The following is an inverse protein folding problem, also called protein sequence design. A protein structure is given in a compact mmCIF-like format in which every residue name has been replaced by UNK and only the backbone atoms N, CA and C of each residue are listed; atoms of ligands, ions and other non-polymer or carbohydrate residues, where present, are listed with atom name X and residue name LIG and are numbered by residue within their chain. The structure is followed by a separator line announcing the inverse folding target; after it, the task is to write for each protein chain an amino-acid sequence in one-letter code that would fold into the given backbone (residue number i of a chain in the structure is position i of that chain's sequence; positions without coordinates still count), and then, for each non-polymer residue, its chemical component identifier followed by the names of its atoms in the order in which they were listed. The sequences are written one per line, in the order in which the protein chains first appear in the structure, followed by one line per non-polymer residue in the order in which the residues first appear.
data_IF_666999647273
#
_entry.id   IF_666999647273
#
_cell.length_a   1.000
_cell.length_b   1.000
_cell.length_c   1.000
_cell.angle_alpha   90.00
_cell.angle_beta   90.00
_cell.angle_gamma   90.00
#
_symmetry.space_group_name_H-M   'P 1'
#
loop_
_entity.id
_entity.type
_entity.pdbx_description
1 polymer ?
#
# COMPACT_ATOMS: atom_id res chain seq x y z
N UNK A 1 -8.43 -35.29 7.47
CA UNK A 1 -7.52 -34.79 8.15
C UNK A 1 -7.98 -33.21 7.81
N UNK A 2 -8.55 -32.55 8.78
CA UNK A 2 -8.67 -30.55 8.78
C UNK A 2 -7.76 -30.28 8.28
N UNK A 3 -7.16 -29.54 7.03
CA UNK A 3 -6.17 -28.67 6.86
C UNK A 3 -6.07 -27.62 7.75
N UNK A 4 -5.41 -27.64 8.74
CA UNK A 4 -5.00 -26.58 9.61
C UNK A 4 -4.71 -25.38 8.59
N UNK A 5 -4.60 -24.31 8.98
CA UNK A 5 -4.16 -22.80 8.02
C UNK A 5 -2.70 -22.79 8.48
N UNK A 6 -1.49 -22.62 7.67
CA UNK A 6 -0.29 -22.87 7.37
C UNK A 6 0.30 -21.33 7.56
N UNK A 7 -0.43 -20.09 7.95
CA UNK A 7 -0.67 -18.69 8.42
C UNK A 7 -1.30 -18.25 9.42
N UNK A 8 -0.85 -17.96 10.21
CA UNK A 8 -1.61 -17.03 11.42
C UNK A 8 -2.67 -15.78 11.18
N UNK A 9 -2.80 -15.50 9.89
CA UNK A 9 -3.18 -14.24 9.35
C UNK A 9 -3.93 -14.93 7.93
N UNK A 10 -4.83 -14.06 7.62
CA UNK A 10 -5.35 -14.68 6.20
C UNK A 10 -4.59 -13.77 5.48
N UNK A 11 -4.70 -14.20 3.84
CA UNK A 11 -4.41 -13.70 2.61
C UNK A 11 -5.82 -13.56 1.48
N UNK A 12 -6.24 -12.47 1.25
CA UNK A 12 -7.09 -12.03 0.45
C UNK A 12 -6.69 -11.90 -1.13
N UNK A 13 -7.68 -12.17 -1.94
CA UNK A 13 -7.23 -12.91 -3.44
C UNK A 13 -8.63 -13.75 -3.92
N UNK A 14 -8.58 -13.02 -5.48
CA UNK A 14 -9.44 -13.35 -6.11
C UNK A 14 -8.71 -13.50 -7.50
N UNK A 15 -9.39 -14.21 -8.51
CA UNK A 15 -9.10 -14.23 -9.56
C UNK A 15 -9.56 -13.30 -10.63
N UNK A 16 -10.86 -12.60 -9.71
CA UNK A 16 -11.35 -11.80 -10.57
C UNK A 16 -10.61 -10.21 -10.38
N UNK A 17 -9.00 -10.22 -9.99
CA UNK A 17 -8.06 -9.49 -9.68
C UNK A 17 -7.39 -8.87 -10.95
N UNK A 18 -7.62 -9.75 -12.11
CA UNK A 18 -6.88 -9.64 -13.16
C UNK A 18 -6.99 -8.51 -13.90
N UNK A 19 -6.46 -7.35 -14.37
CA UNK A 19 -6.95 -6.59 -15.27
C UNK A 19 -7.24 -6.55 -16.45
N UNK A 20 -8.39 -6.55 -17.31
CA UNK A 20 -7.97 -6.63 -18.81
C UNK A 20 -7.41 -5.51 -19.24
N UNK A 21 -6.24 -5.38 -19.41
CA UNK A 21 -5.76 -4.24 -20.01
C UNK A 21 -5.19 -4.47 -21.23
N UNK A 22 -4.76 -5.63 -21.54
CA UNK A 22 -4.45 -5.57 -22.86
C UNK A 22 -2.65 -6.07 -22.70
N UNK A 23 -2.08 -5.88 -23.71
CA UNK A 23 -0.21 -5.58 -23.72
C UNK A 23 -0.36 -4.08 -22.93
N UNK A 24 0.36 -4.59 -21.87
CA UNK A 24 0.40 -2.75 -21.02
C UNK A 24 1.77 -3.07 -20.14
N UNK A 25 2.45 -2.56 -19.66
CA UNK A 25 3.89 -2.55 -18.82
C UNK A 25 3.48 -3.49 -17.29
N UNK A 26 2.14 -2.41 -16.98
CA UNK A 26 1.94 -3.37 -15.98
C UNK A 26 1.21 -4.59 -16.07
N UNK A 27 1.90 -6.08 -15.79
CA UNK A 27 1.85 -7.02 -15.41
C UNK A 27 0.39 -7.58 -14.87
N UNK A 28 -0.65 -7.36 -15.55
CA UNK A 28 -2.35 -7.55 -14.98
C UNK A 28 -2.05 -9.35 -14.22
N UNK A 29 -1.25 -10.17 -14.61
CA UNK A 29 -1.27 -11.78 -14.40
C UNK A 29 -0.28 -12.23 -13.38
N UNK A 30 0.19 -10.58 -12.20
CA UNK A 30 1.10 -10.92 -11.24
C UNK A 30 0.86 -11.73 -9.93
N UNK A 31 -0.33 -11.15 -9.63
CA UNK A 31 -1.34 -11.41 -8.72
C UNK A 31 -1.92 -12.76 -8.85
N UNK A 32 -2.15 -13.46 -9.43
CA UNK A 32 -2.42 -14.90 -9.60
C UNK A 32 -0.98 -15.64 -9.69
N UNK A 33 0.19 -15.02 -10.72
CA UNK A 33 1.41 -16.08 -9.96
C UNK A 33 2.02 -16.08 -8.80
N UNK A 34 1.39 -14.68 -8.05
CA UNK A 34 2.14 -14.79 -6.75
C UNK A 34 1.41 -15.72 -5.91
N UNK A 35 -0.45 -15.40 -5.97
CA UNK A 35 -1.32 -16.57 -5.66
C UNK A 35 -0.80 -18.52 -5.88
N UNK A 36 -0.34 -18.83 -6.93
CA UNK A 36 0.29 -19.54 -7.57
C UNK A 36 1.70 -19.94 -6.86
N UNK A 37 2.19 -18.91 -6.40
CA UNK A 37 3.73 -19.45 -6.09
C UNK A 37 3.80 -19.57 -5.04
N UNK A 38 2.91 -18.78 -3.86
CA UNK A 38 2.35 -18.71 -2.36
C UNK A 38 2.48 -20.48 -1.88
N UNK A 39 1.26 -21.06 -3.26
CA UNK A 39 0.71 -22.25 -2.64
C UNK A 39 1.86 -23.23 -3.14
N UNK A 40 2.32 -23.48 -4.27
CA UNK A 40 3.62 -24.29 -4.89
C UNK A 40 5.03 -24.16 -3.65
N UNK A 41 4.95 -23.42 -3.34
CA UNK A 41 6.21 -23.14 -2.30
C UNK A 41 5.71 -23.48 -1.29
N UNK A 42 4.64 -23.44 -0.67
CA UNK A 42 4.52 -24.41 0.91
C UNK A 42 4.24 -23.18 1.66
N UNK A 43 4.34 -21.83 1.85
CA UNK A 43 4.19 -20.77 2.34
C UNK A 43 3.24 -20.37 2.72
N UNK A 44 1.72 -20.94 2.09
CA UNK A 44 0.35 -20.57 2.20
C UNK A 44 -0.14 -21.86 1.62
N UNK A 45 -1.69 -22.51 2.59
CA UNK A 45 -2.02 -23.29 2.02
C UNK A 45 -3.86 -22.68 1.17
N UNK A 46 -4.48 -23.19 0.76
CA UNK A 46 -5.93 -22.82 0.27
C UNK A 46 -6.48 -22.49 1.04
N UNK A 47 -6.54 -22.91 2.60
CA UNK A 47 -6.95 -22.36 3.56
C UNK A 47 -6.92 -21.30 3.96
N UNK A 48 -5.62 -20.45 3.85
CA UNK A 48 -5.27 -19.27 4.09
C UNK A 48 -5.89 -18.08 3.33
N UNK A 49 -6.52 -18.79 2.49
CA UNK A 49 -6.80 -17.41 1.45
C UNK A 49 -8.46 -17.43 1.47
N UNK A 50 -8.73 -15.93 1.60
CA UNK A 50 -10.48 -16.01 1.92
C UNK A 50 -10.34 -14.93 0.16
N UNK A 51 -11.71 -15.02 -0.35
CA UNK A 51 -12.32 -15.02 -1.76
C UNK A 51 -13.09 -13.47 -1.44
N UNK A 52 -13.17 -12.27 -1.22
CA UNK A 52 -13.45 -11.21 -1.35
C UNK A 52 -14.51 -10.57 -1.82
N UNK A 53 -15.60 -10.31 -1.34
CA UNK A 53 -17.05 -9.70 -2.19
C UNK A 53 -16.50 -8.19 -3.08
N UNK A 54 -16.68 -7.75 -4.26
CA UNK A 54 -16.81 -6.25 -4.78
C UNK A 54 -17.15 -5.38 -3.56
N UNK A 55 -16.64 -4.06 -3.50
CA UNK A 55 -17.00 -3.26 -2.73
C UNK A 55 -18.51 -2.23 -3.24
N UNK A 56 -19.05 -2.28 -2.17
CA UNK A 56 -20.03 -1.63 -2.84
C UNK A 56 -20.05 0.10 -3.59
N UNK A 57 -20.82 0.81 -4.07
CA UNK A 57 -20.64 1.92 -4.72
C UNK A 57 -20.89 2.59 -3.23
N UNK A 58 -21.98 2.77 -2.38
CA UNK A 58 -21.70 3.29 -0.81
C UNK A 58 -20.15 3.43 -0.52
N UNK A 59 -19.67 1.91 -0.41
CA UNK A 59 -18.15 1.97 -0.24
C UNK A 59 -16.98 3.10 -1.15
N UNK A 60 -17.54 2.88 -2.28
CA UNK A 60 -16.71 3.46 -3.07
C UNK A 60 -16.65 5.14 -2.51
N UNK A 61 -17.85 5.60 -2.29
CA UNK A 61 -18.57 7.16 -2.34
C UNK A 61 -17.42 7.31 -0.76
N UNK A 62 -17.50 6.83 -0.03
CA UNK A 62 -16.63 6.90 1.19
C UNK A 62 -15.52 7.94 1.00
N UNK A 63 -14.67 7.69 -0.41
CA UNK A 63 -13.61 8.84 -0.77
C UNK A 63 -14.21 9.38 -2.19
N UNK A 64 -14.57 9.03 -3.36
CA UNK A 64 -14.87 9.15 -4.36
C UNK A 64 -15.79 10.02 -4.50
N UNK A 65 -16.28 10.68 -5.79
CA UNK A 65 -17.06 11.85 -6.11
C UNK A 65 -18.48 11.22 -6.49
N UNK A 66 -19.86 11.21 -6.29
CA UNK A 66 -20.65 10.90 -6.27
C UNK A 66 -20.38 10.93 -8.50
N UNK A 67 -20.41 12.05 -8.96
CA UNK A 67 -20.01 12.04 -10.69
C UNK A 67 -18.93 10.68 -10.52
N UNK A 68 -17.97 11.12 -10.27
CA UNK A 68 -16.52 10.71 -10.70
C UNK A 68 -17.13 8.65 -11.06
N UNK A 69 -17.63 8.72 -9.96
CA UNK A 69 -18.37 7.02 -9.61
C UNK A 69 -19.53 6.78 -10.56
N UNK A 70 -19.97 7.88 -10.88
CA UNK A 70 -21.49 7.58 -11.73
C UNK A 70 -20.64 7.37 -13.40
N UNK A 71 -19.67 8.56 -14.20
CA UNK A 71 -18.93 8.20 -15.14
C UNK A 71 -18.45 6.90 -15.27
N UNK A 72 -17.96 6.06 -14.70
CA UNK A 72 -17.24 4.64 -14.36
C UNK A 72 -18.15 3.50 -14.64
N UNK A 73 -18.95 3.77 -13.80
CA UNK A 73 -20.54 2.48 -13.69
C UNK A 73 -21.30 3.20 -15.58
N UNK A 74 -21.05 4.30 -15.92
CA UNK A 74 -22.04 4.34 -17.29
C UNK A 74 -21.18 4.36 -18.33
N UNK A 75 -19.86 4.36 -18.41
CA UNK A 75 -18.63 4.27 -19.35
C UNK A 75 -18.02 6.05 -19.77
N UNK A 76 -18.69 6.87 -19.03
CA UNK A 76 -18.98 8.30 -19.82
C UNK A 76 -17.62 9.26 -19.50
N UNK A 77 -16.55 8.86 -19.40
CA UNK A 77 -15.13 9.05 -18.89
C UNK A 77 -15.08 10.18 -20.41
N UNK A 78 -14.24 11.18 -20.47
CA UNK A 78 -14.00 11.69 -21.20
C UNK A 78 -12.56 10.99 -21.62
N UNK A 79 -12.23 11.50 -23.07
CA UNK A 79 -10.93 11.62 -23.76
C UNK A 79 -10.12 11.52 -22.81
N UNK A 80 -9.65 13.02 -22.18
CA UNK A 80 -8.57 13.32 -21.39
C UNK A 80 -9.14 12.51 -19.73
N UNK A 81 -10.10 11.58 -19.41
CA UNK A 81 -9.85 11.06 -18.03
C UNK A 81 -9.12 10.11 -18.38
N UNK A 82 -9.62 9.27 -19.49
CA UNK A 82 -8.68 7.76 -20.43
C UNK A 82 -7.02 8.08 -19.95
N UNK A 83 -7.11 9.37 -21.15
CA UNK A 83 -5.38 9.36 -20.74
C UNK A 83 -5.06 9.35 -19.61
N UNK A 84 -5.67 10.15 -18.56
CA UNK A 84 -4.98 10.34 -17.14
C UNK A 84 -4.92 9.14 -16.43
N UNK A 85 -6.11 8.46 -16.76
CA UNK A 85 -5.76 7.14 -15.92
C UNK A 85 -4.64 6.29 -16.57
N UNK A 86 -4.35 6.33 -18.08
CA UNK A 86 -3.25 5.39 -18.81
C UNK A 86 -3.62 3.97 -18.58
N UNK A 87 -4.76 3.57 -18.30
CA UNK A 87 -5.15 1.86 -18.64
C UNK A 87 -6.95 2.33 -19.49
N UNK A 88 -6.69 1.21 -20.49
CA UNK A 88 -7.98 1.63 -21.38
C UNK A 88 -8.78 1.17 -20.56
N UNK A 89 -10.17 2.35 -20.54
CA UNK A 89 -11.47 1.39 -19.79
C UNK A 89 -12.45 0.73 -20.33
N UNK A 90 -12.87 -0.28 -19.70
CA UNK A 90 -14.22 -0.84 -20.01
C UNK A 90 -14.84 -1.33 -18.73
N UNK A 91 -15.87 -2.17 -18.40
CA UNK A 91 -17.03 -2.51 -17.54
C UNK A 91 -16.23 -4.01 -17.08
N UNK A 92 -15.22 -5.04 -17.44
CA UNK A 92 -15.12 -5.57 -16.89
C UNK A 92 -13.79 -4.87 -15.93
N UNK A 93 -12.80 -4.24 -15.99
CA UNK A 93 -11.67 -3.22 -15.33
C UNK A 93 -12.60 -2.77 -14.26
N UNK A 94 -13.54 -1.82 -14.46
CA UNK A 94 -14.37 -0.76 -13.04
C UNK A 94 -14.87 -2.51 -12.23
N UNK A 95 -15.09 -3.56 -13.11
CA UNK A 95 -15.76 -4.92 -12.14
C UNK A 95 -14.53 -5.57 -11.06
N UNK A 96 -12.94 -5.41 -11.78
CA UNK A 96 -11.83 -5.93 -11.22
C UNK A 96 -11.77 -4.81 -9.93
N UNK A 97 -11.34 -3.30 -10.08
CA UNK A 97 -11.36 -2.25 -9.07
C UNK A 97 -12.25 -2.74 -7.98
N UNK A 98 -13.32 -2.74 -8.17
CA UNK A 98 -14.59 -2.66 -7.06
C UNK A 98 -14.16 -3.99 -6.21
N UNK A 99 -14.07 -5.00 -6.91
CA UNK A 99 -13.51 -6.26 -6.29
C UNK A 99 -11.63 -5.95 -5.65
N UNK A 100 -11.35 -5.75 -6.27
CA UNK A 100 -9.97 -5.26 -5.47
C UNK A 100 -10.12 -4.44 -4.05
N UNK A 101 -10.92 -3.47 -4.33
CA UNK A 101 -11.45 -2.39 -3.01
C UNK A 101 -11.86 -3.54 -2.32
N UNK A 102 -13.27 -4.51 -2.36
CA UNK A 102 -13.75 -4.93 -1.60
C UNK A 102 -11.98 -6.02 -0.62
N UNK A 103 -11.23 -6.48 -1.75
CA UNK A 103 -10.49 -7.25 -0.76
C UNK A 103 -9.80 -6.46 -0.20
N UNK A 104 -9.36 -4.92 -0.06
CA UNK A 104 -8.62 -4.16 0.90
C UNK A 104 -9.93 -4.02 2.22
N UNK A 105 -10.97 -3.42 1.68
CA UNK A 105 -11.78 -3.87 3.25
C UNK A 105 -11.81 -5.30 3.77
N UNK A 106 -11.61 -6.23 2.97
CA UNK A 106 -11.77 -7.26 3.97
C UNK A 106 -10.23 -7.62 5.08
N UNK A 107 -9.32 -7.26 3.66
CA UNK A 107 -7.75 -7.33 4.34
C UNK A 107 -7.69 -6.16 5.73
N UNK A 108 -8.17 -5.12 5.86
CA UNK A 108 -8.34 -4.42 6.98
C UNK A 108 -8.88 -4.88 8.35
N UNK A 109 -10.72 -5.36 7.77
CA UNK A 109 -10.96 -6.24 8.96
C UNK A 109 -10.21 -7.19 9.38
N UNK A 110 -9.62 -7.65 8.80
CA UNK A 110 -8.92 -9.42 9.32
C UNK A 110 -7.37 -8.53 9.98
N UNK A 111 -7.03 -7.95 9.25
CA UNK A 111 -5.74 -7.11 10.39
C UNK A 111 -6.05 -6.86 11.40
N UNK A 112 -7.14 -6.12 11.78
CA UNK A 112 -8.02 -6.06 13.23
C UNK A 112 -7.87 -7.18 13.98
N UNK A 113 -8.25 -8.54 13.54
CA UNK A 113 -8.32 -10.17 14.34
C UNK A 113 -7.08 -10.44 14.29
N UNK A 114 -6.36 -10.53 13.38
CA UNK A 114 -5.10 -11.32 12.84
C UNK A 114 -3.83 -10.73 13.01
N UNK A 115 -3.72 -9.39 13.34
CA UNK A 115 -2.98 -8.76 13.79
C UNK A 115 -2.04 -7.89 12.25
N UNK A 116 -1.87 -8.70 11.28
CA UNK A 116 -1.89 -8.45 10.03
C UNK A 116 -2.51 -9.65 8.64
N UNK A 117 -2.91 -8.53 7.47
CA UNK A 117 -3.56 -8.90 6.62
C UNK A 117 -3.22 -8.56 4.95
N UNK A 118 -3.07 -9.67 4.22
CA UNK A 118 -2.59 -9.10 3.02
C UNK A 118 -3.48 -9.40 2.27
N UNK A 119 -4.09 -8.20 1.01
CA UNK A 119 -4.45 -8.27 0.11
C UNK A 119 -3.37 -8.66 -1.32
N UNK A 120 -3.71 -10.06 -2.17
CA UNK A 120 -2.72 -10.15 -2.94
C UNK A 120 -3.41 -9.17 -4.31
N UNK A 121 -3.22 -7.92 -4.11
CA UNK A 121 -3.67 -7.20 -5.16
C UNK A 121 -3.96 -6.02 -4.23
N UNK A 122 -4.09 -4.89 -5.17
CA UNK A 122 -5.13 -3.53 -4.63
C UNK A 122 -3.16 -2.52 -4.47
N UNK A 123 -3.72 -1.61 -3.67
CA UNK A 123 -3.08 -0.66 -3.78
C UNK A 123 -2.34 0.47 -4.64
N UNK A 124 -3.53 0.92 -4.88
CA UNK A 124 -3.81 1.52 -6.63
C UNK A 124 -3.59 3.45 -5.72
N UNK A 125 -2.61 3.72 -5.18
CA UNK A 125 -2.65 4.74 -4.74
C UNK A 125 -2.51 6.04 -4.94
N UNK A 126 -2.44 5.89 -6.67
CA UNK A 126 -2.60 7.37 -7.48
C UNK A 126 -4.07 8.44 -8.07
N UNK A 127 -5.13 7.25 -7.75
CA UNK A 127 -6.23 7.39 -7.61
C UNK A 127 -7.03 8.90 -6.46
N UNK A 128 -7.41 9.74 -7.67
CA UNK A 128 -7.91 10.40 -6.71
C UNK A 128 -9.32 11.06 -6.25
N UNK A 129 -10.22 11.72 -5.76
CA UNK A 129 -11.35 11.50 -5.61
C UNK A 129 -12.60 11.55 -6.40
N UNK A 130 -11.89 12.68 -7.67
CA UNK A 130 -13.07 12.87 -8.33
C UNK A 130 -12.25 12.17 -9.53
N UNK A 131 -10.82 11.66 -9.78
CA UNK A 131 -10.39 10.81 -11.58
C UNK A 131 -9.72 9.54 -11.00
N UNK A 132 -9.09 9.40 -11.67
CA UNK A 132 -8.33 7.90 -11.86
C UNK A 132 -7.29 8.44 -12.43
N UNK A 133 -5.82 8.08 -12.33
CA UNK A 133 -4.39 8.82 -12.69
C UNK A 133 -3.32 7.01 -12.53
N UNK A 134 -2.40 7.16 -13.39
CA UNK A 134 -1.33 6.50 -13.16
C UNK A 134 -1.72 4.92 -12.88
N UNK A 135 -2.94 4.31 -13.36
CA UNK A 135 -3.21 3.19 -13.25
C UNK A 135 -4.16 2.75 -12.55
N UNK A 136 -4.55 3.84 -12.16
CA UNK A 136 -5.38 3.86 -10.36
C UNK A 136 -6.69 4.23 -10.81
N UNK A 137 -7.72 3.74 -10.99
CA UNK A 137 -9.05 3.85 -11.17
C UNK A 137 -10.06 4.22 -9.55
N UNK A 138 -9.45 3.56 -8.47
CA UNK A 138 -9.78 3.69 -7.15
C UNK A 138 -8.74 3.67 -6.59
N UNK A 139 -8.81 4.13 -5.79
CA UNK A 139 -8.03 4.27 -3.96
C UNK A 139 -8.73 2.87 -3.29
N UNK A 140 -8.32 1.91 -3.52
CA UNK A 140 -8.86 1.19 -2.75
C UNK A 140 -8.55 1.01 -1.12
N UNK A 141 -7.12 1.52 -0.84
CA UNK A 141 -6.50 1.07 0.36
C UNK A 141 -7.05 2.95 1.27
N UNK A 142 -7.52 3.91 0.57
CA UNK A 142 -8.58 4.62 1.21
C UNK A 142 -10.03 4.45 1.85
N UNK A 143 -10.42 3.40 0.55
CA UNK A 143 -11.60 3.34 0.75
C UNK A 143 -11.83 1.87 1.88
N UNK A 144 -10.78 1.25 2.07
CA UNK A 144 -10.82 0.34 3.44
C UNK A 144 -10.57 0.96 5.00
N UNK A 145 -9.85 1.91 4.73
CA UNK A 145 -9.54 2.74 5.76
C UNK A 145 -10.87 3.55 6.40
N UNK A 146 -11.10 4.01 5.18
CA UNK A 146 -12.80 5.18 5.03
C UNK A 146 -13.85 4.18 5.54
N UNK A 147 -14.12 2.88 5.57
CA UNK A 147 -14.49 1.79 5.88
C UNK A 147 -14.94 1.33 6.76
N UNK A 148 -13.38 1.16 7.86
CA UNK A 148 -13.26 0.58 8.78
C UNK A 148 -13.58 1.38 9.89
N UNK A 149 -13.34 3.15 9.88
CA UNK A 149 -13.72 4.31 10.37
C UNK A 149 -15.60 4.43 10.65
N UNK A 150 -16.18 4.27 9.29
CA UNK A 150 -17.34 4.52 9.43
C UNK A 150 -18.13 3.24 9.94
N UNK A 151 -17.67 1.98 9.70
CA UNK A 151 -18.17 0.76 10.89
C UNK A 151 -17.98 1.36 12.86
N UNK A 152 -16.86 2.06 12.51
CA UNK A 152 -16.58 2.06 14.40
C UNK A 152 -15.46 1.13 14.74
N UNK A 153 -14.63 0.54 13.27
CA UNK A 153 -13.26 0.00 13.70
C UNK A 153 -12.18 0.19 14.42
N UNK A 154 -12.15 1.44 13.46
CA UNK A 154 -10.39 2.46 14.15
C UNK A 154 -11.14 3.67 13.98
N UNK A 155 -10.24 4.83 14.53
CA UNK A 155 -10.42 6.12 14.58
C UNK A 155 -9.37 6.57 13.57
N UNK A 156 -8.45 6.26 13.44
CA UNK A 156 -7.05 6.76 13.25
C UNK A 156 -6.11 5.42 12.37
N UNK A 157 -5.71 5.93 11.21
CA UNK A 157 -4.97 4.81 10.19
C UNK A 157 -3.25 5.73 10.17
N UNK A 158 -2.64 4.80 9.55
CA UNK A 158 -1.33 5.47 9.14
C UNK A 158 -1.00 4.67 7.56
N UNK A 159 -0.76 4.98 6.57
CA UNK A 159 -0.12 4.67 5.45
C UNK A 159 1.13 4.85 5.18
N UNK A 160 1.72 3.61 5.03
CA UNK A 160 3.31 3.42 4.95
C UNK A 160 3.26 2.96 3.26
N UNK A 161 3.49 4.18 2.77
CA UNK A 161 3.72 3.69 1.55
C UNK A 161 5.42 3.87 0.54
N UNK A 162 5.43 2.39 0.20
CA UNK A 162 7.13 2.16 0.07
C UNK A 162 6.96 1.46 -1.67
N UNK A 163 6.18 1.97 -2.40
CA UNK A 163 6.01 2.01 -3.78
C UNK A 163 7.40 3.04 -4.21
N UNK A 164 7.31 3.19 -5.56
CA UNK A 164 8.53 3.80 -6.18
C UNK A 164 7.73 5.47 -6.20
N UNK A 165 6.84 5.12 -6.62
CA UNK A 165 6.22 6.73 -6.89
C UNK A 165 5.37 7.35 -5.79
N UNK A 166 5.20 8.62 -5.71
CA UNK A 166 4.34 9.11 -5.03
C UNK A 166 3.09 9.15 -4.88
N UNK A 167 2.64 8.70 -3.50
CA UNK A 167 1.28 8.25 -3.37
C UNK A 167 0.50 9.95 -3.61
N UNK A 168 0.13 10.15 -4.67
CA UNK A 168 -0.09 11.36 -4.98
C UNK A 168 -2.11 11.08 -4.55
N UNK A 169 -2.52 10.31 -4.92
CA UNK A 169 -4.15 10.18 -4.55
C UNK A 169 -4.16 10.20 -2.95
N UNK A 170 -3.26 9.66 -2.81
CA UNK A 170 -3.65 9.21 -1.02
C UNK A 170 -3.01 10.59 -0.59
N UNK A 171 -2.34 11.10 -0.93
CA UNK A 171 -1.93 12.24 0.12
C UNK A 171 -2.79 13.57 -0.67
N UNK A 172 -3.91 13.54 -1.49
CA UNK A 172 -4.76 14.76 -1.75
C UNK A 172 -5.69 13.90 -0.63
N UNK A 173 -6.45 12.64 -0.99
CA UNK A 173 -7.60 12.05 0.20
C UNK A 173 -7.70 12.49 1.49
N UNK A 174 -6.37 12.62 1.99
CA UNK A 174 -6.16 12.82 3.28
C UNK A 174 -5.69 14.40 3.68
N UNK A 175 -5.49 15.28 2.78
CA UNK A 175 -4.75 16.10 2.51
C UNK A 175 -5.09 17.28 4.02
N UNK A 176 -6.90 17.18 4.19
CA UNK A 176 -7.40 17.66 5.30
C UNK A 176 -6.99 17.36 7.06
N UNK A 177 -6.32 16.06 6.86
CA UNK A 177 -5.80 15.34 8.69
C UNK A 177 -4.46 15.72 9.10
N UNK A 178 -4.05 16.83 8.68
CA UNK A 178 -2.51 16.92 8.98
C UNK A 178 -2.83 17.67 10.44
N UNK A 179 -1.75 17.08 10.97
CA UNK A 179 -1.52 17.60 12.33
C UNK A 179 -0.26 18.51 11.11
N UNK A 180 -0.50 19.41 12.12
CA UNK A 180 1.42 20.39 11.32
C UNK A 180 2.72 19.96 11.68
N UNK A 181 3.57 19.07 11.39
CA UNK A 181 4.86 18.87 11.59
C UNK A 181 5.77 19.76 10.50
N UNK A 182 6.67 20.39 11.31
CA UNK A 182 8.04 21.45 10.54
C UNK A 182 8.16 20.52 9.42
N UNK A 183 8.93 21.29 8.57
CA UNK A 183 9.28 20.49 7.39
C UNK A 183 10.93 20.03 8.13
N UNK A 184 10.73 18.64 7.74
CA UNK A 184 12.27 17.91 7.39
C UNK A 184 13.35 18.50 6.44
N UNK A 185 14.62 18.93 6.96
CA UNK A 185 15.52 19.86 6.09
C UNK A 185 15.68 18.73 4.95
N UNK A 186 15.49 19.83 3.95
CA UNK A 186 15.76 19.33 2.73
C UNK A 186 17.27 18.69 1.85
N UNK A 187 16.64 17.21 1.79
CA UNK A 187 17.83 16.18 1.52
C UNK A 187 19.19 17.40 1.19
N UNK A 188 20.27 16.51 2.11
CA UNK A 188 21.51 16.70 1.39
C UNK A 188 22.40 16.93 2.63
N UNK A 189 22.36 16.36 4.11
CA UNK A 189 23.18 16.16 4.56
C UNK A 189 23.27 14.38 5.63
N UNK A 190 24.31 13.80 5.70
CA UNK A 190 24.80 12.91 6.34
C UNK A 190 23.58 12.24 7.44
N UNK A 191 22.76 11.14 7.25
CA UNK A 191 22.19 11.14 8.84
C UNK A 191 22.74 11.10 9.91
N UNK A 192 23.92 11.30 10.76
CA UNK A 192 24.94 11.31 11.44
C UNK A 192 24.85 12.67 12.89
N UNK A 193 24.18 13.51 12.04
CA UNK A 193 24.83 14.68 13.24
C UNK A 193 23.09 15.88 13.08
N UNK A 194 22.23 15.03 14.06
CA UNK A 194 21.29 16.28 14.81
C UNK A 194 20.04 15.79 14.95
N UNK A 195 20.15 14.47 16.19
CA UNK A 195 19.19 14.26 17.23
C UNK A 195 18.66 14.90 17.86
N UNK A 196 18.86 16.13 17.99
CA UNK A 196 18.04 16.75 19.59
C UNK A 196 17.49 17.81 19.54
N UNK A 197 16.28 17.85 19.22
CA UNK A 197 14.94 19.22 19.91
C UNK A 197 13.64 18.16 20.45
N UNK A 198 13.70 18.96 21.05
CA UNK A 198 12.48 19.29 22.31
C UNK A 198 11.40 18.61 21.76
N UNK A 199 10.74 17.62 22.95
CA UNK A 199 9.42 17.27 23.15
C UNK A 199 8.50 18.29 23.22
N UNK A 200 7.24 18.68 22.38
CA UNK A 200 6.05 19.26 23.12
C UNK A 200 4.94 18.44 22.49
N UNK A 201 4.52 17.84 23.70
CA UNK A 201 3.34 16.94 23.49
C UNK A 201 2.05 17.67 23.17
N UNK A 202 1.53 17.62 21.62
CA UNK A 202 0.39 18.32 21.58
C UNK A 202 -0.77 16.94 21.17
N UNK A 203 -1.02 17.13 22.06
CA UNK A 203 -2.79 15.89 22.34
C UNK A 203 -4.00 16.72 21.66
N UNK A 204 -4.39 16.38 20.88
CA UNK A 204 -4.90 16.76 19.82
C UNK A 204 -5.65 16.02 18.78
N UNK A 205 -6.86 14.86 19.71
CA UNK A 205 -7.70 14.06 18.82
C UNK A 205 -8.75 14.63 18.33
N UNK A 206 -8.73 14.58 16.83
CA UNK A 206 -9.71 14.78 16.21
C UNK A 206 -10.10 12.87 15.37
N UNK A 207 -11.59 12.93 15.72
CA UNK A 207 -11.52 11.70 14.98
C UNK A 207 -12.21 11.22 13.98
N UNK A 208 -11.36 10.77 12.99
CA UNK A 208 -11.03 10.32 11.95
C UNK A 208 -9.41 10.62 11.01
N UNK A 209 -8.45 10.85 11.71
CA UNK A 209 -7.32 11.19 11.51
C UNK A 209 -6.24 10.30 10.49
N UNK A 210 -6.13 10.72 9.35
CA UNK A 210 -5.13 9.10 8.88
C UNK A 210 -3.57 9.67 8.39
N UNK A 211 -2.51 9.67 8.91
CA UNK A 211 -1.01 10.10 8.71
C UNK A 211 -0.61 9.35 7.63
N UNK A 212 -0.02 10.22 6.90
CA UNK A 212 0.48 9.71 5.55
C UNK A 212 2.12 9.77 5.08
N UNK A 213 3.00 8.45 5.28
CA UNK A 213 4.04 8.49 5.02
C UNK A 213 4.21 8.13 3.53
N UNK A 214 5.14 8.80 2.52
CA UNK A 214 5.69 7.99 1.43
C UNK A 214 7.05 8.13 1.12
N UNK A 215 7.63 6.78 0.62
CA UNK A 215 8.86 7.18 0.35
C UNK A 215 8.90 6.77 -1.66
N UNK A 216 9.46 7.75 -1.93
CA UNK A 216 9.31 7.60 -3.01
C UNK A 216 10.60 8.41 -3.78
N UNK A 217 10.90 7.83 -5.07
CA UNK A 217 11.90 8.53 -5.96
C UNK A 217 11.52 9.84 -6.70
N UNK A 218 12.82 10.88 -6.08
CA UNK A 218 12.50 12.43 -5.98
C UNK A 218 12.11 12.91 -7.85
N UNK A 219 12.69 12.38 -8.50
CA UNK A 219 12.70 12.92 -9.90
C UNK A 219 11.99 11.74 -11.12
N UNK A 220 10.56 11.37 -10.06
CA UNK A 220 9.83 10.09 -10.73
C UNK A 220 8.33 10.55 -10.80
N UNK A 221 7.15 10.18 -11.31
CA UNK A 221 6.23 10.06 -11.34
C UNK A 221 5.74 10.16 -9.65
N UNK A 222 4.50 11.03 -9.60
CA UNK A 222 4.35 12.06 -10.69
C UNK A 222 4.83 13.37 -10.79
N UNK A 223 4.85 14.29 -11.29
CA UNK A 223 5.76 15.51 -11.86
C UNK A 223 5.20 16.30 -10.40
N UNK A 224 3.89 16.46 -10.10
CA UNK A 224 3.23 17.18 -9.28
C UNK A 224 3.23 16.47 -7.96
N UNK A 225 3.55 16.46 -6.81
CA UNK A 225 3.71 15.68 -5.35
C UNK A 225 2.72 16.66 -4.85
N UNK A 226 1.44 15.91 -3.92
CA UNK A 226 0.75 16.79 -3.00
C UNK A 226 1.67 16.36 -1.55
N UNK A 227 1.94 17.01 -1.05
CA UNK A 227 2.87 17.12 0.40
C UNK A 227 1.59 15.86 1.19
N UNK A 228 2.48 14.82 1.65
CA UNK A 228 1.62 13.64 2.43
C UNK A 228 2.49 14.56 3.96
N UNK A 229 2.06 13.55 5.29
CA UNK A 229 2.41 13.97 6.63
C UNK A 229 3.89 14.33 6.99
N UNK A 230 4.58 12.57 6.04
CA UNK A 230 5.87 12.68 6.00
C UNK A 230 6.16 12.16 4.85
N UNK A 231 7.18 12.99 3.93
CA UNK A 231 7.76 12.54 2.05
C UNK A 231 9.46 12.50 2.95
N UNK A 232 9.25 11.03 2.08
CA UNK A 232 11.02 11.24 1.70
C UNK A 232 11.38 10.89 -0.01
N UNK A 233 12.01 12.03 -0.41
CA UNK A 233 12.61 12.44 -1.56
C UNK A 233 13.58 10.87 -1.51
N UNK A 234 13.66 9.93 -2.19
CA UNK A 234 14.90 9.03 -2.78
C UNK A 234 15.92 9.87 -3.47
N UNK A 235 16.94 9.98 -4.21
CA UNK A 235 17.71 10.14 -5.21
C UNK A 235 17.89 8.85 -5.75
N UNK A 236 18.02 9.19 -7.18
CA UNK A 236 18.20 8.10 -8.12
C UNK A 236 18.93 7.30 -8.03
N UNK A 237 19.24 5.83 -7.79
CA UNK A 237 20.54 4.63 -7.30
C UNK A 237 20.19 4.00 -6.13
N UNK A 238 19.66 5.31 -5.09
CA UNK A 238 18.95 4.21 -3.47
C UNK A 238 18.98 3.09 -3.50
N UNK A 239 20.18 2.25 -2.63
CA UNK A 239 20.36 0.85 -2.29
C UNK A 239 19.62 0.68 -1.32
N UNK A 240 19.64 -0.67 -0.75
CA UNK A 240 19.08 -1.44 0.21
C UNK A 240 19.57 -0.38 1.69
N UNK A 241 20.62 -0.52 2.15
CA UNK A 241 20.98 -0.12 3.69
C UNK A 241 20.71 1.47 3.82
N UNK A 242 20.77 2.36 2.81
CA UNK A 242 20.36 4.01 3.12
C UNK A 242 18.66 4.00 2.40
N UNK A 243 17.59 3.29 1.82
CA UNK A 243 16.65 2.73 1.86
C UNK A 243 16.34 2.82 3.58
N UNK A 244 16.38 1.42 3.82
CA UNK A 244 15.93 0.38 5.16
C UNK A 244 16.39 2.00 6.29
N UNK A 245 17.96 2.67 6.38
CA UNK A 245 17.43 3.87 7.21
C UNK A 245 16.90 4.90 6.86
N UNK A 246 16.25 5.31 6.15
CA UNK A 246 15.33 6.51 5.97
C UNK A 246 14.20 6.06 6.18
N UNK A 247 13.02 4.51 5.65
CA UNK A 247 12.43 4.17 6.20
C UNK A 247 12.11 4.11 7.70
N UNK A 248 13.14 3.59 8.32
CA UNK A 248 13.20 3.28 9.56
C UNK A 248 13.00 5.03 10.31
N UNK A 249 13.94 5.64 9.80
CA UNK A 249 13.43 7.24 10.75
C UNK A 249 12.45 8.06 9.97
N UNK A 250 11.93 7.59 8.95
CA UNK A 250 10.44 7.80 8.78
C UNK A 250 9.25 7.35 9.27
N UNK A 251 9.42 5.69 9.72
CA UNK A 251 8.03 5.50 10.31
C UNK A 251 8.89 5.41 12.08
N UNK A 252 9.75 5.55 12.46
CA UNK A 252 9.72 5.67 13.91
C UNK A 252 9.75 7.24 14.15
N UNK A 253 9.50 8.11 13.31
CA UNK A 253 9.11 9.53 13.57
C UNK A 253 7.62 9.58 13.43
N UNK A 254 6.94 9.15 12.59
CA UNK A 254 5.51 9.11 12.25
C UNK A 254 5.01 8.39 13.40
N UNK A 255 5.10 7.59 13.89
CA UNK A 255 4.89 6.78 15.27
C UNK A 255 5.53 7.42 16.50
N UNK A 256 5.92 8.23 16.61
CA UNK A 256 5.94 9.09 18.37
C UNK A 256 5.32 10.47 17.76
N UNK A 257 4.69 10.80 16.77
CA UNK A 257 4.23 12.05 16.45
C UNK A 257 2.26 11.40 16.42
N UNK A 258 2.02 10.09 15.54
CA UNK A 258 0.53 9.24 15.79
C UNK A 258 0.76 8.23 15.68
N UNK A 259 -0.49 7.92 16.40
CA UNK A 259 -0.84 6.43 17.52
C UNK A 259 -1.89 5.94 16.60
N UNK A 260 -1.64 5.23 15.68
CA UNK A 260 -2.73 4.79 14.35
C UNK A 260 -3.41 3.56 15.02
N UNK A 261 -4.70 3.19 14.97
CA UNK A 261 -5.24 1.81 15.18
C UNK A 261 -5.44 0.74 14.18
N UNK A 262 -4.72 1.76 12.82
CA UNK A 262 -4.13 0.39 11.54
C UNK A 262 -3.11 1.46 10.64
N UNK A 263 -2.12 0.26 10.94
CA UNK A 263 -1.12 0.55 9.52
C UNK A 263 -1.80 0.11 8.41
N UNK A 264 -1.64 0.78 7.41
CA UNK A 264 -1.94 0.39 5.74
C UNK A 264 -0.74 0.36 4.93
N UNK A 265 0.34 -0.80 4.89
CA UNK A 265 1.45 -1.10 4.32
C UNK A 265 1.18 -1.28 2.56
N UNK A 266 1.67 -0.18 1.74
CA UNK A 266 1.85 -0.23 0.68
C UNK A 266 2.81 -0.48 0.12
N UNK A 267 2.85 -2.28 -0.37
CA UNK A 267 4.11 -2.79 -0.64
C UNK A 267 4.60 -2.85 -2.00
N UNK A 268 5.11 -1.94 -2.88
CA UNK A 268 5.20 -1.85 -4.12
C UNK A 268 6.84 -2.84 -4.08
N UNK A 269 6.56 -3.45 -5.09
CA UNK A 269 7.96 -3.91 -5.52
C UNK A 269 9.00 -3.54 -6.74
N UNK A 270 8.74 -2.09 -7.34
CA UNK A 270 8.92 -0.87 -8.17
C UNK A 270 10.27 -0.29 -7.74
N UNK A 271 11.16 -0.34 -6.33
CA UNK A 271 11.94 0.16 -5.85
C UNK A 271 12.78 -0.78 -6.46
N UNK A 272 12.65 -2.01 -7.03
CA UNK A 272 13.58 -3.20 -7.39
C UNK A 272 14.73 -2.38 -8.56
N UNK A 273 15.86 -2.75 -8.49
CA UNK A 273 17.00 -2.01 -9.70
C UNK A 273 16.62 -2.85 -10.93
N UNK A 274 16.05 -3.78 -11.42
CA UNK A 274 15.50 -4.38 -12.87
C UNK A 274 14.26 -3.58 -13.11
N UNK A 275 13.33 -2.78 -12.09
CA UNK A 275 12.08 -2.03 -12.46
C UNK A 275 12.39 -1.71 -13.52
N UNK A 276 11.22 -1.73 -14.43
CA UNK A 276 10.84 -0.50 -16.04
C UNK A 276 10.35 0.79 -15.41
N UNK A 277 10.03 1.25 -14.17
CA UNK A 277 9.55 2.49 -14.28
C UNK A 277 9.83 2.63 -12.65
N UNK A 278 10.85 2.34 -12.12
CA UNK A 278 11.59 2.45 -11.04
C UNK A 278 12.87 3.10 -11.27
N UNK A 279 13.67 3.71 -10.72
CA UNK A 279 15.07 3.99 -10.91
C UNK A 279 16.01 4.31 -9.80
N UNK A 280 15.17 3.42 -8.61
CA UNK A 280 15.90 2.93 -7.51
C UNK A 280 16.96 1.64 -7.71
N UNK A 281 18.10 1.39 -6.52
CA UNK A 281 18.67 -0.09 -6.69
C UNK A 281 18.56 -1.08 -5.38
N UNK A 282 17.49 -1.32 -5.39
CA UNK A 282 17.16 -2.35 -4.33
C UNK A 282 16.95 -3.63 -4.93
N UNK A 283 17.54 -4.22 -4.26
CA UNK A 283 17.86 -5.84 -4.41
C UNK A 283 16.63 -6.54 -3.91
N UNK A 284 16.12 -7.57 -4.65
CA UNK A 284 15.10 -8.71 -3.89
C UNK A 284 15.15 -9.20 -2.05
N UNK A 285 16.62 -8.80 -1.71
CA UNK A 285 16.62 -9.48 -0.37
C UNK A 285 16.62 -7.87 0.04
N UNK A 286 16.80 -7.12 -0.05
CA UNK A 286 16.99 -5.32 0.60
C UNK A 286 15.22 -5.18 0.63
N UNK A 287 14.71 -5.64 -0.59
CA UNK A 287 13.00 -5.57 -0.29
C UNK A 287 11.83 -6.43 0.84
N UNK A 288 12.82 -7.49 1.07
CA UNK A 288 12.42 -8.32 1.65
C UNK A 288 12.74 -7.75 3.18
N UNK A 289 14.08 -7.64 3.58
CA UNK A 289 14.29 -6.69 4.67
C UNK A 289 13.72 -5.23 4.78
N UNK A 290 13.41 -4.47 3.95
CA UNK A 290 11.92 -3.57 4.02
C UNK A 290 11.10 -4.33 4.65
N UNK A 291 10.35 -5.12 4.35
CA UNK A 291 9.07 -5.39 4.21
C UNK A 291 9.12 -5.82 6.35
N UNK A 292 10.06 -7.32 6.17
CA UNK A 292 10.67 -7.14 7.75
C UNK A 292 10.84 -6.00 8.76
N UNK A 293 11.30 -4.78 8.19
CA UNK A 293 11.29 -4.15 9.29
C UNK A 293 9.76 -3.37 9.17
N UNK A 294 9.02 -2.78 8.35
CA UNK A 294 7.94 -2.53 8.73
C UNK A 294 7.08 -3.28 10.00
N UNK A 295 6.81 -4.69 9.23
CA UNK A 295 6.01 -5.63 10.15
C UNK A 295 6.82 -5.93 11.66
N UNK A 296 8.39 -5.86 12.09
CA UNK A 296 8.69 -5.37 13.01
C UNK A 296 8.57 -4.93 13.83
N UNK A 297 8.36 -3.30 13.61
CA UNK A 297 8.53 -2.22 13.88
C UNK A 297 6.46 -2.03 14.65
N UNK A 298 6.07 -2.42 13.80
CA UNK A 298 4.24 -2.22 13.40
C UNK A 298 4.03 -3.68 15.02
N UNK A 299 4.74 -4.90 15.26
CA UNK A 299 4.69 -5.75 15.82
C UNK A 299 4.90 -5.20 17.14
N UNK A 300 5.99 -4.77 17.13
CA UNK A 300 6.79 -4.08 18.61
C UNK A 300 5.51 -3.00 19.23
N UNK A 301 4.90 -2.85 18.54
CA UNK A 301 3.93 -1.88 19.37
C UNK A 301 2.21 -1.63 19.18
N UNK A 302 2.20 -3.31 19.13
CA UNK A 302 0.99 -4.02 18.74
C UNK A 302 0.12 -3.59 17.86
N UNK A 303 0.62 -2.90 16.43
CA UNK A 303 -0.57 -2.16 15.34
C UNK A 303 -0.57 -3.37 14.49
N UNK A 304 -1.87 -3.22 14.35
CA UNK A 304 -2.06 -4.75 13.05
C UNK A 304 -1.93 -3.72 11.80
N UNK A 305 -1.70 -4.35 11.00
CA UNK A 305 -1.46 -4.19 9.55
C UNK A 305 -1.68 -4.49 8.41
N UNK A 306 -2.35 -3.89 7.62
CA UNK A 306 -3.31 -3.85 6.40
C UNK A 306 -2.19 -4.08 4.81
N UNK A 307 -1.76 -4.87 4.42
CA UNK A 307 -0.88 -4.77 3.07
C UNK A 307 -1.66 -4.92 1.43
N UNK A 308 -1.14 -3.99 1.19
CA UNK A 308 -1.51 -4.27 -0.63
C UNK A 308 -0.18 -4.03 -0.93
N UNK A 309 -0.16 -4.86 -2.05
CA UNK A 309 1.12 -5.00 -3.26
C UNK A 309 1.49 -3.67 -4.05
N UNK A 310 0.18 -3.24 -4.46
CA UNK A 310 0.95 -2.03 -5.58
C UNK A 310 1.67 -2.21 -6.86
N UNK A 311 2.80 -1.60 -6.83
CA UNK A 311 3.28 -1.29 -8.29
C UNK A 311 4.31 -2.64 -8.26
N UNK A 312 5.15 -2.67 -9.66
CA UNK A 312 6.02 -3.88 -9.80
C UNK A 312 6.34 -4.30 -10.88
N UNK A 313 7.32 -3.67 -12.16
CA UNK A 313 7.61 -3.68 -13.43
C UNK A 313 8.36 -4.09 -13.73
N UNK A 314 9.42 -5.16 -13.27
CA UNK A 314 10.21 -6.07 -13.22
C UNK A 314 10.21 -6.39 -14.57
N UNK A 315 11.33 -6.13 -15.64
CA UNK A 315 11.61 -6.71 -16.84
C UNK A 315 11.92 -8.37 -16.78
N UNK A 316 11.74 -8.84 -15.88
CA UNK A 316 11.25 -10.66 -15.59
C UNK A 316 10.37 -10.07 -14.77
N UNK A 317 9.00 -10.89 -15.15
CA UNK A 317 7.67 -10.63 -13.55
C UNK A 317 7.79 -11.55 -12.42
N UNK A 318 8.82 -12.61 -13.03
CA UNK A 318 9.27 -13.53 -12.05
C UNK A 318 9.84 -12.76 -10.81
N UNK A 319 11.05 -11.97 -11.18
CA UNK A 319 11.22 -11.00 -9.70
C UNK A 319 10.06 -10.43 -9.28
N UNK A 320 9.21 -9.63 -9.80
CA UNK A 320 8.31 -8.96 -8.99
C UNK A 320 7.22 -10.02 -8.26
N UNK A 321 6.99 -11.25 -8.86
CA UNK A 321 6.31 -12.27 -8.22
C UNK A 321 7.25 -13.02 -7.04
N UNK A 322 8.75 -13.20 -6.97
CA UNK A 322 9.24 -13.17 -5.83
C UNK A 322 9.71 -12.08 -5.02
N UNK A 323 9.81 -11.18 -5.20
CA UNK A 323 9.46 -9.87 -4.37
C UNK A 323 8.35 -9.90 -3.41
N UNK A 324 6.69 -9.55 -4.29
CA UNK A 324 5.78 -9.91 -3.43
C UNK A 324 5.36 -11.33 -2.27
N UNK A 325 6.31 -12.34 -3.04
CA UNK A 325 5.95 -13.69 -2.02
C UNK A 325 6.93 -13.49 -0.94
N UNK A 326 7.95 -13.19 -1.12
CA UNK A 326 8.55 -12.67 0.34
C UNK A 326 7.99 -11.70 1.02
N UNK A 327 7.34 -10.47 0.35
CA UNK A 327 6.84 -9.92 1.41
C UNK A 327 5.73 -10.64 2.19
N UNK A 328 4.88 -11.73 1.60
CA UNK A 328 4.15 -12.82 2.49
C UNK A 328 5.20 -13.59 3.61
N UNK A 329 6.28 -14.37 3.16
CA UNK A 329 7.33 -14.69 3.84
C UNK A 329 7.91 -13.78 4.94
N UNK A 330 7.88 -12.67 4.75
CA UNK A 330 8.60 -11.96 5.90
C UNK A 330 7.39 -11.87 7.02
N UNK A 331 6.17 -11.43 6.51
CA UNK A 331 5.45 -11.15 7.20
C UNK A 331 4.90 -12.64 8.12
N UNK A 332 4.66 -13.71 7.46
CA UNK A 332 5.30 -15.21 8.13
C UNK A 332 6.36 -15.06 9.67
N UNK A 333 7.37 -15.16 8.75
CA UNK A 333 8.67 -14.98 9.75
C UNK A 333 8.27 -14.59 10.93
N UNK A 334 7.92 -12.54 11.06
CA UNK A 334 7.33 -12.01 12.17
C UNK A 334 6.76 -11.84 12.90
N UNK A 335 5.20 -12.59 12.44
CA UNK A 335 4.11 -12.47 13.21
C UNK A 335 3.79 -14.67 13.50
N UNK A 336 4.95 -15.40 12.76
CA UNK A 336 4.49 -16.57 13.38
C UNK A 336 5.66 -17.21 14.71
N UNK A 337 6.73 -16.62 14.87
CA UNK A 337 7.67 -16.59 15.66
C UNK A 337 7.74 -15.57 17.51
N UNK A 338 6.35 -15.73 17.58
CA UNK A 338 6.14 -14.40 18.53
C UNK A 338 5.43 -16.01 19.56
N UNK A 339 5.42 -17.00 19.57
CA UNK A 339 4.48 -17.87 20.39
C UNK A 339 5.48 -18.37 21.27
N UNK A 340 7.02 -18.43 21.23
CA UNK A 340 7.63 -19.10 22.06
C UNK A 340 8.62 -18.15 22.52
N UNK A 341 8.09 -18.09 23.54
CA UNK A 341 8.62 -17.11 24.96
C UNK A 341 8.03 -17.79 26.13
#
# INVERSE_FOLDING_TARGET
MEAHPMLPFKLIYSNGYYLPIGAHVFPAEKYRLVHDRLLASGVAEATDFLEPEPATDQDILLVHTPEYVNKLRTGTLSPREEMELEVPYSQDLVAAFWLAAGGSILAARQALTDRVSINVGGGFHHAFPDHGEGFCMIHDVAVGIRRMQRDGRIRTAMTVDCDVHHGNGTAAIFAGTRTRSEPLPSACTSPLSQARSKETKMRGTHAGDVFTISLHQHNNYPAVKPPSSIDVDLPDGVGDDDYLAWLDNALSSGLRQFEPDLLCYIAGADPYREDQLGGLSLTIEGLKRRDELVFRIARARDIPVMVTFAGGYARNVEDTVTIHSNTVAAAKEVFVRGFSS
#
